data_IF_907758911560
#
_entry.id   IF_907758911560
#
_cell.length_a   1.000
_cell.length_b   1.000
_cell.length_c   1.000
_cell.angle_alpha   90.00
_cell.angle_beta   90.00
_cell.angle_gamma   90.00
#
_symmetry.space_group_name_H-M   'P 1'
#
loop_
_entity.id
_entity.type
_entity.pdbx_description
1 polymer ?
#
# COMPACT_ATOMS: atom_id res chain seq x y z
N UNK A 1 -18.71 -22.73 -52.52
CA UNK A 1 -18.84 -21.56 -51.21
C UNK A 1 -20.09 -21.88 -50.79
N UNK A 2 -20.12 -22.20 -49.58
CA UNK A 2 -21.83 -22.16 -49.45
C UNK A 2 -22.33 -21.19 -48.19
N UNK A 3 -22.72 -19.97 -49.13
CA UNK A 3 -23.58 -19.12 -48.22
C UNK A 3 -24.75 -19.04 -47.06
N UNK A 4 -24.50 -20.34 -46.72
CA UNK A 4 -25.44 -20.84 -46.10
C UNK A 4 -24.45 -20.83 -44.32
N UNK A 5 -23.74 -20.87 -44.33
CA UNK A 5 -22.97 -20.68 -43.50
C UNK A 5 -22.65 -19.32 -42.45
N UNK A 6 -23.20 -19.41 -41.60
CA UNK A 6 -23.07 -17.73 -41.03
C UNK A 6 -21.72 -17.06 -40.14
N UNK A 7 -20.68 -18.21 -40.37
CA UNK A 7 -19.44 -17.62 -40.40
C UNK A 7 -18.81 -16.92 -41.72
N UNK A 8 -19.25 -17.92 -42.76
CA UNK A 8 -18.65 -16.96 -44.32
C UNK A 8 -19.45 -16.13 -44.57
N UNK A 9 -20.94 -16.00 -44.31
CA UNK A 9 -21.54 -14.24 -44.37
C UNK A 9 -20.87 -13.34 -43.14
N UNK A 10 -20.72 -13.70 -42.18
CA UNK A 10 -19.88 -12.91 -40.69
C UNK A 10 -18.85 -12.05 -41.48
N UNK A 11 -17.73 -12.90 -41.99
CA UNK A 11 -16.46 -12.62 -42.60
C UNK A 11 -16.70 -11.99 -43.92
N UNK A 12 -17.46 -11.92 -44.75
CA UNK A 12 -17.70 -11.07 -45.85
C UNK A 12 -18.21 -9.75 -45.85
N UNK A 13 -19.22 -9.84 -45.16
CA UNK A 13 -19.38 -8.08 -44.40
C UNK A 13 -18.96 -7.97 -43.82
N UNK A 14 -17.90 -8.49 -42.87
CA UNK A 14 -16.73 -7.79 -41.75
C UNK A 14 -15.50 -7.40 -42.66
N UNK A 15 -15.56 -8.33 -44.30
CA UNK A 15 -13.97 -7.48 -44.88
C UNK A 15 -15.01 -6.21 -46.16
N UNK A 16 -15.94 -6.36 -46.19
CA UNK A 16 -16.60 -5.50 -47.32
C UNK A 16 -17.00 -3.93 -46.37
N UNK A 17 -17.30 -4.43 -44.81
CA UNK A 17 -17.34 -2.66 -44.20
C UNK A 17 -15.85 -2.29 -44.14
N UNK A 18 -15.11 -3.04 -43.57
CA UNK A 18 -13.34 -2.84 -43.39
C UNK A 18 -12.77 -2.02 -44.89
N UNK A 19 -13.57 -3.14 -45.89
CA UNK A 19 -12.40 -2.13 -46.99
C UNK A 19 -12.91 -1.05 -47.74
N UNK A 20 -14.68 -0.56 -47.18
CA UNK A 20 -15.38 0.88 -47.09
C UNK A 20 -14.53 1.44 -46.80
N UNK A 21 -14.37 1.68 -44.89
CA UNK A 21 -13.83 2.32 -44.11
C UNK A 21 -12.13 2.51 -44.37
N UNK A 22 -11.43 1.57 -44.98
CA UNK A 22 -10.43 1.90 -45.84
C UNK A 22 -9.67 3.15 -46.52
N UNK A 23 -11.37 2.79 -47.53
CA UNK A 23 -11.25 4.04 -48.99
C UNK A 23 -11.85 4.89 -48.13
N UNK A 24 -12.16 5.04 -47.13
CA UNK A 24 -13.05 6.45 -47.01
C UNK A 24 -11.83 7.09 -46.25
N UNK A 25 -11.06 6.32 -45.35
CA UNK A 25 -10.43 7.06 -44.47
C UNK A 25 -9.03 7.25 -45.36
N UNK A 26 -8.52 6.50 -46.82
CA UNK A 26 -7.84 6.80 -47.54
C UNK A 26 -7.96 8.19 -48.41
N UNK A 27 -9.35 8.34 -49.31
CA UNK A 27 -10.26 9.51 -49.43
C UNK A 27 -9.61 10.72 -48.54
N UNK A 28 -9.88 10.49 -46.99
CA UNK A 28 -10.21 11.67 -46.11
C UNK A 28 -8.61 12.47 -46.09
N UNK A 29 -7.98 11.32 -45.75
CA UNK A 29 -6.20 11.33 -45.65
C UNK A 29 -5.71 12.14 -46.68
N UNK A 30 -5.78 11.56 -47.65
CA UNK A 30 -5.15 12.29 -48.69
C UNK A 30 -5.86 14.35 -49.28
N UNK A 31 -6.87 14.29 -49.26
CA UNK A 31 -8.13 15.34 -48.87
C UNK A 31 -7.46 16.57 -48.24
N UNK A 32 -7.40 16.21 -47.02
CA UNK A 32 -7.27 17.14 -45.67
C UNK A 32 -5.70 16.85 -44.48
N UNK A 33 -4.72 16.53 -45.35
CA UNK A 33 -3.65 16.56 -44.53
C UNK A 33 -3.38 17.24 -43.09
N UNK A 34 -3.63 18.56 -43.50
CA UNK A 34 -3.94 19.57 -42.16
C UNK A 34 -4.15 18.69 -40.73
N UNK A 35 -5.80 18.25 -41.17
CA UNK A 35 -6.83 17.48 -40.18
C UNK A 35 -6.45 16.75 -39.76
N UNK A 36 -5.56 15.70 -40.56
CA UNK A 36 -5.28 14.55 -39.92
C UNK A 36 -3.80 14.75 -38.94
N UNK A 37 -2.87 15.57 -39.14
CA UNK A 37 -1.76 16.28 -38.65
C UNK A 37 -2.34 16.89 -37.11
N UNK A 38 -3.47 17.70 -37.37
CA UNK A 38 -4.04 18.32 -36.04
C UNK A 38 -4.55 16.95 -35.27
N UNK A 39 -5.38 15.66 -35.74
CA UNK A 39 -5.56 14.42 -34.69
C UNK A 39 -4.51 13.77 -34.10
N UNK A 40 -3.41 13.55 -35.33
CA UNK A 40 -2.45 13.01 -34.18
C UNK A 40 -1.59 14.02 -33.67
N UNK A 41 -1.70 15.28 -33.70
CA UNK A 41 -1.01 15.42 -32.27
C UNK A 41 -2.13 15.76 -31.26
N UNK A 42 -2.97 15.76 -31.47
CA UNK A 42 -4.52 16.05 -29.63
C UNK A 42 -4.53 14.58 -29.42
N UNK A 43 -4.04 13.29 -30.36
CA UNK A 43 -4.06 11.97 -29.88
C UNK A 43 -2.24 11.56 -29.13
N UNK A 44 -1.41 12.40 -29.51
CA UNK A 44 -0.40 12.56 -28.78
C UNK A 44 -0.48 12.66 -27.34
N UNK A 45 -0.84 14.25 -27.60
CA UNK A 45 -1.26 15.23 -26.39
C UNK A 45 -1.75 14.26 -25.04
N UNK A 46 -2.72 13.78 -25.58
CA UNK A 46 -4.16 12.97 -24.64
C UNK A 46 -3.31 11.88 -24.17
N UNK A 47 -2.32 11.05 -25.03
CA UNK A 47 -1.53 9.91 -24.72
C UNK A 47 -0.76 10.71 -23.18
N UNK A 48 0.02 11.34 -23.49
CA UNK A 48 1.07 12.11 -23.08
C UNK A 48 0.12 12.53 -21.30
N UNK A 49 -0.45 13.25 -21.72
CA UNK A 49 -1.68 13.58 -20.07
C UNK A 49 -2.05 12.56 -19.88
N UNK A 50 -2.83 11.13 -19.71
CA UNK A 50 -3.10 10.06 -19.80
C UNK A 50 -1.62 9.24 -18.87
N UNK A 51 -0.62 9.10 -19.57
CA UNK A 51 0.55 8.47 -19.09
C UNK A 51 1.12 9.47 -17.47
N UNK A 52 1.29 10.73 -17.81
CA UNK A 52 1.47 11.64 -16.48
C UNK A 52 0.36 11.60 -15.55
N UNK A 53 -0.76 11.34 -15.29
CA UNK A 53 -1.80 10.54 -14.79
C UNK A 53 -2.02 9.47 -14.34
N UNK A 54 -1.11 8.40 -14.85
CA UNK A 54 -0.99 6.85 -14.26
C UNK A 54 -0.23 7.12 -12.84
N UNK A 55 -0.95 6.49 -11.66
CA UNK A 55 -0.03 6.19 -10.50
C UNK A 55 0.62 5.04 -11.04
N UNK A 56 1.76 4.97 -10.42
CA UNK A 56 2.87 3.80 -10.95
C UNK A 56 2.70 3.12 -9.69
N UNK A 57 1.91 2.96 -9.02
CA UNK A 57 1.60 2.11 -7.40
C UNK A 57 1.16 0.96 -7.84
N UNK A 58 1.82 -0.15 -7.81
CA UNK A 58 1.75 -1.24 -8.25
C UNK A 58 0.46 -2.14 -7.21
N UNK A 59 0.51 -1.64 -6.09
CA UNK A 59 -0.71 -1.29 -4.74
C UNK A 59 -1.72 -0.70 -5.04
N UNK A 60 -2.98 -0.49 -4.44
CA UNK A 60 -3.64 0.43 -3.79
C UNK A 60 -2.82 0.79 -2.36
N UNK A 61 -3.02 2.16 -1.68
CA UNK A 61 -2.48 1.97 -0.44
C UNK A 61 -3.48 1.57 0.25
N UNK A 62 -3.41 0.31 0.67
CA UNK A 62 -4.36 -0.38 1.85
C UNK A 62 -3.35 -0.15 2.92
N UNK A 63 -3.95 0.73 4.43
CA UNK A 63 -3.66 0.87 5.26
C UNK A 63 -3.91 -0.07 6.06
N UNK A 64 -3.53 -1.48 6.80
CA UNK A 64 -3.43 -2.42 7.08
C UNK A 64 -4.30 -2.01 8.58
N UNK A 65 -5.37 -2.44 8.61
CA UNK A 65 -6.03 -1.70 10.16
C UNK A 65 -5.11 -2.47 11.91
N UNK A 66 -3.81 -1.96 11.21
CA UNK A 66 -2.99 -2.69 12.87
C UNK A 66 -2.48 -1.38 13.23
N UNK A 67 -2.18 -1.46 14.18
CA UNK A 67 -1.27 -0.22 15.44
C UNK A 67 -0.54 -0.97 15.64
N UNK A 68 1.05 -0.79 15.69
CA UNK A 68 2.11 -1.27 16.81
C UNK A 68 2.18 -0.39 17.99
N UNK A 69 2.05 -0.57 19.12
CA UNK A 69 2.63 0.18 20.51
C UNK A 69 4.32 -0.42 20.93
N UNK A 70 4.93 0.67 20.97
CA UNK A 70 6.25 -0.52 21.45
C UNK A 70 6.53 0.72 22.72
N UNK A 71 6.77 0.47 23.67
CA UNK A 71 7.28 0.65 24.97
C UNK A 71 8.48 0.11 25.63
N UNK A 72 9.60 0.94 25.85
CA UNK A 72 10.99 0.90 25.97
C UNK A 72 11.10 0.22 27.98
N UNK A 73 11.86 -0.66 28.55
CA UNK A 73 11.78 -0.49 29.95
C UNK A 73 13.24 -1.12 29.99
N UNK A 74 13.95 -0.58 29.84
CA UNK A 74 15.67 -0.91 30.11
C UNK A 74 15.55 -1.42 31.45
N UNK A 75 16.81 -3.01 31.17
CA UNK A 75 17.61 -3.38 32.32
C UNK A 75 15.93 -4.18 32.72
N UNK A 76 14.39 -4.09 32.53
CA UNK A 76 13.87 -5.36 33.03
C UNK A 76 13.81 -6.35 32.61
N UNK A 77 13.14 -7.67 32.83
CA UNK A 77 13.09 -9.11 32.75
C UNK A 77 11.61 -8.67 32.03
N UNK A 78 11.20 -9.81 30.85
CA UNK A 78 9.83 -9.80 30.44
C UNK A 78 8.79 -10.48 31.17
N UNK A 79 8.95 -11.04 31.94
CA UNK A 79 7.50 -10.65 33.39
C UNK A 79 7.50 -9.47 33.91
N UNK A 80 8.67 -8.46 34.34
CA UNK A 80 8.67 -6.84 34.92
C UNK A 80 8.11 -6.34 33.94
N UNK A 81 8.48 -6.44 32.30
CA UNK A 81 7.96 -5.75 31.52
C UNK A 81 6.13 -6.12 30.89
N UNK A 82 5.91 -7.29 31.36
CA UNK A 82 4.34 -7.79 31.31
C UNK A 82 3.43 -6.96 32.34
N UNK A 83 3.57 -7.62 33.68
CA UNK A 83 3.27 -6.64 34.66
C UNK A 83 3.16 -5.17 34.50
N UNK A 84 4.35 -4.42 34.18
CA UNK A 84 4.44 -3.09 34.60
C UNK A 84 4.32 -2.32 33.38
N UNK A 85 3.99 -2.93 32.37
CA UNK A 85 3.84 -2.20 31.23
C UNK A 85 3.51 -2.60 30.19
N UNK A 86 3.37 -3.84 29.70
CA UNK A 86 1.95 -4.27 28.42
C UNK A 86 0.67 -4.58 29.27
N UNK A 87 0.68 -5.32 30.58
CA UNK A 87 -0.79 -5.16 30.75
C UNK A 87 -1.70 -4.02 30.88
N UNK A 88 -1.11 -2.44 31.89
CA UNK A 88 -1.36 -1.66 31.90
C UNK A 88 -1.86 -0.97 29.96
N UNK A 89 -1.10 -1.13 29.59
CA UNK A 89 -1.19 -0.56 27.90
C UNK A 89 -2.39 -1.49 27.78
N UNK A 90 -2.15 -2.41 27.30
CA UNK A 90 -3.09 -3.53 26.63
C UNK A 90 -4.79 -3.15 27.59
N UNK A 91 -4.64 -3.05 28.73
CA UNK A 91 -6.36 -2.75 29.06
C UNK A 91 -6.53 -1.71 28.82
N UNK A 92 -5.84 -0.36 28.78
CA UNK A 92 -6.42 0.97 28.36
C UNK A 92 -6.99 0.73 27.17
N UNK A 93 -5.93 0.22 26.03
CA UNK A 93 -5.74 0.54 24.58
C UNK A 93 -7.51 -0.57 24.27
N UNK A 94 -7.52 -1.72 24.92
CA UNK A 94 -8.64 -2.32 24.58
C UNK A 94 -10.04 -2.21 25.03
N UNK A 95 -9.94 -0.73 25.40
CA UNK A 95 -11.23 -0.11 26.01
C UNK A 95 -11.58 0.48 24.83
N UNK A 96 -10.37 0.97 23.39
CA UNK A 96 -11.19 1.84 22.89
C UNK A 96 -11.87 1.11 21.40
N UNK A 97 -13.31 2.45 21.39
CA UNK A 97 -13.86 1.33 20.21
C UNK A 97 -13.04 1.35 18.89
N UNK A 98 -13.67 0.54 18.29
CA UNK A 98 -13.11 0.22 16.97
C UNK A 98 -12.25 -0.89 16.96
N UNK A 99 -11.44 -1.30 18.05
CA UNK A 99 -11.04 -2.68 18.53
C UNK A 99 -11.04 -3.50 18.55
N UNK A 100 -10.91 -4.59 17.67
CA UNK A 100 -11.05 -5.93 17.22
C UNK A 100 -10.55 -7.04 18.82
N UNK A 101 -9.26 -6.99 18.35
CA UNK A 101 -8.11 -7.43 19.03
C UNK A 101 -6.81 -6.92 19.32
N UNK A 102 -6.49 -7.38 20.59
CA UNK A 102 -5.03 -6.68 21.10
C UNK A 102 -4.16 -8.04 21.94
N UNK A 103 -3.03 -7.85 20.70
CA UNK A 103 -2.16 -8.70 21.21
C UNK A 103 -0.85 -8.07 22.11
N UNK A 104 -0.33 -8.57 23.00
CA UNK A 104 0.45 -8.11 23.98
C UNK A 104 1.74 -9.33 23.93
N UNK A 105 3.13 -8.89 23.30
CA UNK A 105 4.44 -9.25 23.84
C UNK A 105 5.41 -8.14 24.89
N UNK A 106 5.91 -9.86 25.44
CA UNK A 106 6.81 -8.89 26.14
C UNK A 106 8.14 -10.02 25.82
N UNK A 107 9.14 -8.62 26.05
CA UNK A 107 10.95 -9.28 25.52
C UNK A 107 11.09 -8.41 26.51
N UNK A 108 12.91 -8.69 26.61
CA UNK A 108 13.33 -7.95 27.89
C UNK A 108 13.60 -6.56 27.39
N UNK A 109 13.89 -5.70 27.90
CA UNK A 109 13.96 -4.29 27.65
C UNK A 109 13.29 -3.53 26.99
N UNK A 110 11.95 -3.87 26.51
CA UNK A 110 10.77 -3.77 25.76
C UNK A 110 9.48 -4.76 25.51
N UNK A 111 8.09 -4.11 24.99
CA UNK A 111 7.18 -4.31 25.21
C UNK A 111 6.39 -3.93 24.07
N UNK A 112 5.63 -4.81 23.44
CA UNK A 112 4.79 -4.64 22.04
C UNK A 112 3.32 -4.78 22.33
N UNK A 113 2.40 -3.72 22.30
CA UNK A 113 0.89 -4.04 22.05
C UNK A 113 0.36 -4.19 20.79
N UNK A 114 0.39 -4.96 20.05
CA UNK A 114 -0.69 -5.17 19.10
C UNK A 114 -2.17 -4.57 18.70
N UNK A 115 -2.66 -3.97 17.94
CA UNK A 115 -4.06 -3.37 17.89
C UNK A 115 -4.38 -3.93 16.78
N UNK A 116 -5.57 -4.82 16.29
CA UNK A 116 -6.69 -5.17 15.29
C UNK A 116 -7.31 -4.18 15.30
N UNK A 117 -7.64 -3.37 14.12
CA UNK A 117 -9.19 -2.73 14.01
C UNK A 117 -9.89 -3.63 13.24
N UNK A 118 -11.54 -3.29 13.44
CA UNK A 118 -12.73 -3.48 12.99
C UNK A 118 -12.01 -3.14 10.81
N UNK A 119 -12.24 -3.99 9.84
CA UNK A 119 -12.42 -3.49 8.52
C UNK A 119 -13.12 -1.79 8.18
N UNK A 120 -12.53 -1.13 7.40
CA UNK A 120 -13.21 -0.11 7.14
C UNK A 120 -12.91 0.86 8.37
N UNK A 121 -12.14 0.64 9.53
CA UNK A 121 -11.47 2.05 10.57
C UNK A 121 -10.88 2.80 9.57
N UNK A 122 -11.35 4.40 9.75
CA UNK A 122 -10.21 5.65 10.24
C UNK A 122 -9.01 5.21 10.97
N UNK A 123 -8.08 4.94 10.39
CA UNK A 123 -6.98 4.74 11.03
C UNK A 123 -6.50 6.03 11.45
N UNK A 124 -6.33 6.90 10.71
CA UNK A 124 -6.43 8.61 11.38
C UNK A 124 -7.01 8.94 12.54
N UNK A 125 -8.13 9.14 12.55
CA UNK A 125 -8.92 8.93 13.91
C UNK A 125 -8.82 7.61 15.04
N UNK A 126 -8.09 6.92 14.26
CA UNK A 126 -7.98 5.44 15.94
C UNK A 126 -6.30 5.75 15.91
N UNK A 127 -5.51 6.24 15.50
CA UNK A 127 -3.94 7.01 16.12
C UNK A 127 -4.55 7.72 16.94
N UNK A 128 -5.04 8.91 16.76
CA UNK A 128 -5.76 10.32 17.86
C UNK A 128 -6.25 9.27 19.01
N UNK A 129 -7.40 8.53 19.23
CA UNK A 129 -7.77 7.70 20.36
C UNK A 129 -6.38 6.80 21.16
N UNK A 130 -5.62 6.18 20.02
CA UNK A 130 -4.73 5.16 20.91
C UNK A 130 -3.79 5.95 21.31
N UNK A 131 -3.13 7.66 21.14
CA UNK A 131 -2.58 8.22 21.50
C UNK A 131 -3.01 9.07 22.90
N UNK A 132 -4.20 9.34 22.72
CA UNK A 132 -5.09 9.93 24.19
C UNK A 132 -5.26 8.87 25.22
N UNK A 133 -5.57 7.83 24.61
CA UNK A 133 -5.54 6.47 25.89
C UNK A 133 -3.98 6.35 26.11
N UNK A 134 -3.16 6.25 25.67
CA UNK A 134 -1.75 6.23 25.96
C UNK A 134 -1.49 7.18 27.22
N UNK A 135 -1.58 8.72 26.63
CA UNK A 135 -1.57 9.69 27.57
C UNK A 135 -2.04 9.32 28.73
N UNK A 136 -3.11 8.53 29.07
CA UNK A 136 -3.85 8.54 30.26
C UNK A 136 -3.27 7.99 31.67
N UNK A 137 -2.83 6.75 30.50
CA UNK A 137 -1.73 5.44 30.85
C UNK A 137 -0.13 6.06 31.49
N UNK A 138 0.12 6.80 30.52
CA UNK A 138 1.76 7.30 30.96
C UNK A 138 1.96 8.05 32.49
N UNK A 139 1.08 8.53 33.22
CA UNK A 139 1.32 8.64 34.63
C UNK A 139 1.30 7.18 35.21
N UNK A 140 0.74 6.01 35.31
CA UNK A 140 0.49 4.37 35.50
C UNK A 140 1.85 3.53 35.13
N UNK A 141 2.53 4.06 33.91
CA UNK A 141 4.36 3.71 34.01
C UNK A 141 5.03 4.00 34.70
N UNK A 142 6.21 2.67 35.06
CA UNK A 142 7.46 2.95 36.09
C UNK A 142 8.40 4.63 35.03
N UNK A 143 9.01 5.12 36.04
CA UNK A 143 9.83 6.80 35.26
C UNK A 143 10.85 6.30 35.12
N UNK A 144 10.95 4.28 34.48
CA UNK A 144 12.08 4.53 33.74
C UNK A 144 11.81 3.77 32.85
N UNK A 145 10.63 4.14 32.22
CA UNK A 145 10.20 3.29 31.47
C UNK A 145 10.54 4.55 29.66
N UNK A 146 10.21 4.60 28.71
CA UNK A 146 10.38 5.46 27.40
C UNK A 146 9.06 5.75 27.17
N UNK A 147 8.56 6.66 26.76
CA UNK A 147 7.52 7.40 26.06
C UNK A 147 6.63 5.96 25.09
N UNK A 148 5.49 5.55 25.30
CA UNK A 148 5.70 4.74 24.24
C UNK A 148 5.00 4.93 23.14
N UNK A 149 5.65 4.69 21.73
CA UNK A 149 5.88 5.23 20.73
C UNK A 149 4.79 4.37 19.61
N UNK A 150 3.55 4.75 19.04
CA UNK A 150 2.57 4.30 18.14
C UNK A 150 3.41 4.39 16.61
N UNK A 151 3.32 3.18 16.02
CA UNK A 151 3.83 2.45 14.29
C UNK A 151 2.63 2.29 13.81
N UNK A 152 2.15 2.48 12.87
CA UNK A 152 0.85 2.37 12.05
C UNK A 152 1.91 0.92 10.88
N UNK A 153 1.19 -0.26 10.78
CA UNK A 153 1.80 -1.21 9.86
C UNK A 153 1.44 -0.84 8.42
N UNK A 154 1.65 -0.38 7.51
CA UNK A 154 1.79 0.07 6.02
C UNK A 154 2.16 -1.09 5.20
N UNK A 155 1.71 -1.25 4.08
CA UNK A 155 2.76 -1.93 2.85
C UNK A 155 3.34 -1.37 2.39
N UNK A 156 3.57 0.02 2.21
CA UNK A 156 4.98 1.06 2.46
C UNK A 156 6.13 0.93 3.12
N UNK A 157 6.22 -0.11 4.55
CA UNK A 157 7.25 -0.82 4.77
C UNK A 157 7.77 -1.55 4.74
N UNK A 158 7.15 -2.44 3.60
CA UNK A 158 7.50 -3.59 2.69
C UNK A 158 8.53 -3.22 1.85
N UNK A 159 9.98 -3.84 1.79
CA UNK A 159 10.81 -3.69 1.23
C UNK A 159 10.12 -4.14 -0.38
N UNK A 160 10.43 -2.78 -1.15
CA UNK A 160 10.06 -2.74 -2.86
C UNK A 160 11.26 -3.80 -3.21
N UNK A 161 12.17 -3.73 -3.03
CA UNK A 161 13.42 -4.54 -3.70
C UNK A 161 14.37 -4.93 -2.69
N UNK A 162 14.84 -6.83 -3.09
CA UNK A 162 16.02 -7.27 -1.83
C UNK A 162 17.02 -7.50 -3.11
N UNK A 163 18.20 -6.31 -2.73
CA UNK A 163 19.36 -6.79 -3.72
C UNK A 163 20.50 -8.10 -2.75
N UNK A 164 20.88 -8.96 -3.41
CA UNK A 164 21.54 -9.53 -2.54
C UNK A 164 23.10 -9.28 -3.34
N UNK A 165 24.26 -8.57 -2.68
CA UNK A 165 25.19 -8.40 -3.54
C UNK A 165 26.44 -9.33 -2.81
N UNK A 166 26.80 -10.50 -3.62
CA UNK A 166 27.65 -11.37 -3.21
C UNK A 166 29.27 -11.17 -4.26
N UNK A 167 30.52 -10.73 -3.35
CA UNK A 167 31.55 -10.43 -3.92
C UNK A 167 32.65 -11.56 -3.37
N UNK A 168 33.27 -12.08 -4.57
CA UNK A 168 34.18 -13.34 -3.88
C UNK A 168 35.59 -12.75 -3.53
N UNK A 169 35.78 -13.20 -2.44
CA UNK A 169 36.79 -12.98 -1.18
C UNK A 169 36.59 -11.90 -0.10
N UNK A 170 35.36 -11.52 -0.09
CA UNK A 170 35.32 -10.65 1.14
C UNK A 170 33.88 -11.20 2.28
N UNK A 171 34.78 -10.87 3.15
CA UNK A 171 33.53 -10.80 4.53
C UNK A 171 32.81 -10.11 4.57
N UNK A 172 30.94 -10.19 4.64
CA UNK A 172 29.69 -9.80 4.65
C UNK A 172 30.40 -8.13 5.75
N UNK A 173 31.49 -8.15 6.73
CA UNK A 173 31.38 -6.92 7.37
C UNK A 173 32.15 -5.81 6.74
N UNK A 174 32.36 -6.45 5.04
CA UNK A 174 33.62 -5.54 4.61
C UNK A 174 32.47 -4.45 3.43
N UNK A 175 31.73 -5.06 3.08
CA UNK A 175 30.75 -5.08 2.02
C UNK A 175 29.45 -3.91 2.39
N UNK A 176 29.60 -3.73 3.91
CA UNK A 176 28.41 -2.80 4.32
C UNK A 176 29.08 -1.56 4.84
N UNK A 177 30.39 -1.02 4.58
CA UNK A 177 31.05 0.33 4.50
C UNK A 177 31.03 1.63 3.57
#
# INVERSE_FOLDING_TARGET
>A
MDFRDPLVVTYYYTDAYVGKAREYMEKFSVKKPFTILVMVVAIIILGFVSLSGMTTDLLPKMSLPYLLVITTYPGASPEKVESSVSEPVESALGSISGVKNVYSMSYENYGIVELEFADGTDMDSAMVKVSSALDSVKSALPEECGSPNIMEISMDMMASVYLAASYEGKDIQETSR
#
